data_IF_646153707648
#
_entry.id   IF_646153707648
#
_cell.length_a   1.000
_cell.length_b   1.000
_cell.length_c   1.000
_cell.angle_alpha   90.00
_cell.angle_beta   90.00
_cell.angle_gamma   90.00
#
_symmetry.space_group_name_H-M   'P 1'
#
loop_
_entity.id
_entity.type
_entity.pdbx_description
1 polymer ?
#
# COMPACT_ATOMS: atom_id res chain seq x y z
N UNK A 1 51.96 -14.34 -0.21
CA UNK A 1 51.24 -14.23 -1.29
C UNK A 1 49.79 -13.42 -0.66
N UNK A 2 49.90 -11.84 -1.22
CA UNK A 2 49.24 -10.77 -0.86
C UNK A 2 47.70 -11.15 -0.65
N UNK A 3 47.21 -11.13 0.54
CA UNK A 3 46.09 -10.17 0.46
C UNK A 3 45.61 -9.04 0.35
N UNK A 4 44.96 -8.90 -0.75
CA UNK A 4 44.77 -7.26 -1.24
C UNK A 4 43.62 -6.39 -0.51
N UNK A 5 44.34 -5.40 0.19
CA UNK A 5 43.96 -4.36 0.67
C UNK A 5 43.53 -3.67 0.14
N UNK A 6 42.17 -3.00 -0.01
CA UNK A 6 41.33 -1.80 -0.26
C UNK A 6 40.14 -2.01 -2.06
N UNK A 7 39.00 -2.77 -1.71
CA UNK A 7 37.64 -2.29 -2.01
C UNK A 7 37.25 -0.67 -0.91
N UNK A 8 38.29 0.27 -0.51
CA UNK A 8 37.76 1.35 -0.03
C UNK A 8 36.60 2.18 -0.72
N UNK A 9 35.77 2.70 -0.41
CA UNK A 9 34.83 3.89 -0.05
C UNK A 9 34.79 4.33 -1.95
N UNK A 10 34.85 3.29 -2.54
CA UNK A 10 33.70 4.00 -3.90
C UNK A 10 32.37 4.55 -4.86
N UNK A 11 31.49 3.74 -3.45
CA UNK A 11 30.22 3.74 -3.82
C UNK A 11 29.63 4.86 -3.12
N UNK A 12 30.20 4.98 -2.03
CA UNK A 12 29.74 6.65 -1.25
C UNK A 12 29.84 8.10 -2.85
N UNK A 13 30.20 7.93 -3.97
CA UNK A 13 30.49 9.29 -4.20
C UNK A 13 29.31 9.58 -5.55
N UNK A 14 28.33 8.05 -5.72
CA UNK A 14 27.40 8.56 -6.72
C UNK A 14 26.10 10.24 -5.85
N UNK A 15 26.10 9.54 -4.62
CA UNK A 15 25.27 10.28 -4.07
C UNK A 15 25.68 11.64 -3.55
N UNK A 16 26.85 11.75 -3.28
CA UNK A 16 28.06 12.78 -2.86
C UNK A 16 27.28 14.28 -3.26
N UNK A 17 27.67 14.20 -4.61
CA UNK A 17 27.21 15.64 -5.61
C UNK A 17 25.83 16.07 -5.06
N UNK A 18 24.47 15.31 -5.56
CA UNK A 18 23.44 15.34 -4.94
C UNK A 18 23.42 15.88 -3.57
N UNK A 19 23.80 15.43 -2.55
CA UNK A 19 23.30 15.58 -1.25
C UNK A 19 24.18 16.88 -0.78
N UNK A 20 25.59 16.95 -1.49
CA UNK A 20 26.47 18.17 -0.93
C UNK A 20 25.73 19.41 -1.85
N UNK A 21 25.02 19.15 -2.68
CA UNK A 21 23.93 20.75 -3.06
C UNK A 21 22.63 20.92 -2.68
N UNK A 22 21.88 19.71 -2.14
CA UNK A 22 20.39 19.63 -1.64
C UNK A 22 20.50 19.89 -0.13
N UNK A 23 21.69 19.40 0.97
CA UNK A 23 22.16 19.66 2.46
C UNK A 23 22.93 20.96 2.16
N UNK A 24 22.49 21.93 1.94
CA UNK A 24 22.85 23.65 2.05
C UNK A 24 23.84 23.63 3.77
N UNK A 25 25.49 23.43 3.58
CA UNK A 25 25.53 22.22 4.46
C UNK A 25 24.76 22.49 5.96
N UNK A 26 24.44 21.56 6.36
CA UNK A 26 23.91 21.95 7.65
C UNK A 26 24.87 22.38 8.66
N UNK A 27 24.99 22.76 9.65
CA UNK A 27 26.45 22.79 10.20
C UNK A 27 26.08 21.97 11.73
N UNK A 28 27.00 20.49 12.05
CA UNK A 28 26.59 20.38 13.33
C UNK A 28 27.01 21.41 13.98
N UNK A 29 25.98 21.72 15.24
CA UNK A 29 26.12 22.72 16.41
C UNK A 29 27.55 22.57 16.96
N UNK A 30 28.44 23.61 17.26
CA UNK A 30 29.66 23.15 17.95
C UNK A 30 29.93 22.42 18.75
N UNK A 31 29.07 21.59 19.90
CA UNK A 31 29.15 20.99 20.85
C UNK A 31 27.85 19.76 20.37
N UNK A 32 28.55 18.80 20.34
CA UNK A 32 27.59 17.25 19.95
C UNK A 32 27.12 17.08 21.92
N UNK A 33 25.99 17.96 22.05
CA UNK A 33 25.53 17.54 23.57
C UNK A 33 24.17 16.69 23.19
N UNK A 34 24.22 15.44 23.22
CA UNK A 34 23.70 14.78 23.16
C UNK A 34 22.66 14.95 24.42
N UNK A 35 22.98 15.63 25.88
CA UNK A 35 21.87 16.18 26.63
C UNK A 35 21.08 17.13 26.48
N UNK A 36 20.83 17.64 25.33
CA UNK A 36 19.33 18.62 24.80
C UNK A 36 18.48 17.74 23.76
N UNK A 37 17.30 18.19 23.86
CA UNK A 37 16.18 18.16 23.00
C UNK A 37 16.63 17.99 21.67
N UNK A 38 17.51 18.84 21.48
CA UNK A 38 18.25 18.77 19.63
C UNK A 38 19.08 17.50 19.43
N UNK A 39 18.67 16.85 20.44
CA UNK A 39 19.84 15.24 19.88
C UNK A 39 19.12 14.23 18.40
N UNK A 40 17.71 14.21 18.67
CA UNK A 40 17.26 13.47 17.26
C UNK A 40 17.58 14.31 16.22
N UNK A 41 17.29 15.97 15.69
CA UNK A 41 17.81 16.37 15.31
C UNK A 41 19.47 16.54 14.39
N UNK A 42 19.81 16.59 15.53
CA UNK A 42 21.41 16.12 15.30
C UNK A 42 22.25 15.49 14.41
N UNK A 43 21.42 13.42 14.80
CA UNK A 43 21.70 12.48 14.40
C UNK A 43 20.87 12.63 13.07
N UNK A 44 19.76 12.99 12.82
CA UNK A 44 19.58 12.93 11.67
C UNK A 44 20.66 14.05 10.33
N UNK A 45 21.08 15.13 10.92
CA UNK A 45 22.13 15.65 10.77
C UNK A 45 23.01 14.87 9.87
N UNK A 46 23.67 14.47 11.04
CA UNK A 46 24.55 13.49 10.96
C UNK A 46 24.74 12.25 10.20
N UNK A 47 23.36 11.73 9.68
CA UNK A 47 23.46 10.59 9.03
C UNK A 47 23.44 11.18 7.74
N UNK A 48 22.55 12.42 7.10
CA UNK A 48 22.58 13.10 5.97
C UNK A 48 24.17 13.28 5.49
N UNK A 49 25.26 13.81 6.46
CA UNK A 49 26.25 14.48 6.19
C UNK A 49 27.08 12.90 5.66
N UNK A 50 26.87 11.81 6.26
CA UNK A 50 27.65 10.24 6.43
C UNK A 50 27.05 9.62 4.92
N UNK A 51 25.75 9.58 4.46
CA UNK A 51 25.18 9.42 3.59
C UNK A 51 25.77 10.28 1.96
N UNK A 52 26.55 11.66 2.24
CA UNK A 52 26.66 12.94 1.79
C UNK A 52 28.65 12.16 1.10
N UNK A 53 29.13 11.40 2.20
CA UNK A 53 30.46 10.57 2.24
C UNK A 53 31.61 11.59 2.74
N UNK A 54 32.64 10.58 2.85
CA UNK A 54 34.10 11.06 3.55
C UNK A 54 34.57 12.36 3.15
N UNK A 55 34.27 13.18 1.68
CA UNK A 55 34.49 14.40 1.66
C UNK A 55 33.75 15.58 1.81
N UNK A 56 32.67 15.34 2.92
CA UNK A 56 32.35 16.56 3.65
C UNK A 56 33.16 16.86 4.34
N UNK A 57 33.34 18.49 4.67
CA UNK A 57 33.99 18.77 6.06
C UNK A 57 33.83 18.27 7.24
N UNK A 58 32.66 17.82 7.40
CA UNK A 58 32.37 17.57 9.14
C UNK A 58 31.86 16.00 9.61
N UNK A 59 32.37 14.86 8.30
CA UNK A 59 31.85 13.52 8.00
C UNK A 59 32.69 12.76 9.40
N UNK A 60 33.88 12.70 9.69
CA UNK A 60 34.87 12.23 10.90
C UNK A 60 33.39 12.66 12.05
N UNK A 61 33.10 14.24 12.24
CA UNK A 61 32.06 14.77 13.37
C UNK A 61 31.21 13.64 13.51
N UNK A 62 30.00 14.02 12.78
CA UNK A 62 28.91 12.97 12.20
C UNK A 62 29.02 11.42 12.31
N UNK A 63 30.22 10.99 12.40
CA UNK A 63 30.89 9.53 12.21
C UNK A 63 30.71 8.98 13.85
N UNK A 64 31.47 10.63 14.38
CA UNK A 64 31.52 10.27 15.92
C UNK A 64 30.50 10.49 16.70
N UNK A 65 29.84 11.61 16.19
CA UNK A 65 28.41 11.62 16.69
C UNK A 65 27.47 10.52 17.32
N UNK A 66 27.35 9.57 15.69
CA UNK A 66 26.86 8.63 15.98
C UNK A 66 27.04 6.95 16.36
N UNK A 67 28.59 7.41 16.73
CA UNK A 67 28.83 6.28 17.53
C UNK A 67 29.11 6.78 18.74
N UNK A 68 29.13 8.21 19.49
CA UNK A 68 28.92 8.19 20.95
C UNK A 68 27.06 8.04 21.10
N UNK A 69 26.37 8.40 20.40
CA UNK A 69 24.72 8.10 20.63
C UNK A 69 24.34 6.50 20.37
N UNK A 70 25.37 5.79 20.18
CA UNK A 70 25.09 4.73 20.07
C UNK A 70 25.43 4.25 21.32
N UNK A 71 25.90 4.49 22.46
CA UNK A 71 26.82 4.14 23.84
C UNK A 71 25.49 4.97 24.64
N UNK A 72 24.77 5.94 24.57
CA UNK A 72 23.83 6.32 25.12
C UNK A 72 22.85 5.94 25.39
N UNK A 73 22.45 5.48 26.59
CA UNK A 73 21.16 4.78 26.47
C UNK A 73 19.77 5.00 26.61
N UNK A 74 19.44 6.24 26.09
CA UNK A 74 18.30 6.96 25.34
C UNK A 74 18.53 7.03 24.12
N UNK A 75 19.68 6.99 22.93
CA UNK A 75 19.90 7.45 21.58
C UNK A 75 20.23 5.90 21.17
N UNK A 76 20.54 5.05 21.53
CA UNK A 76 20.94 4.36 21.09
C UNK A 76 20.69 2.96 20.37
N UNK A 77 19.58 3.07 20.23
CA UNK A 77 18.17 2.76 19.09
C UNK A 77 18.13 3.41 18.14
N UNK A 78 18.06 5.06 18.19
CA UNK A 78 17.64 5.94 16.60
C UNK A 78 19.48 5.80 15.82
N UNK A 79 20.40 6.13 16.98
CA UNK A 79 22.01 5.52 16.49
C UNK A 79 21.82 4.84 15.72
N UNK A 80 21.84 3.50 16.00
CA UNK A 80 21.56 1.68 15.58
C UNK A 80 20.96 1.98 14.07
N UNK A 81 19.34 2.66 14.19
CA UNK A 81 18.08 3.01 13.04
C UNK A 81 19.20 3.38 11.96
N UNK A 82 19.54 4.44 12.37
CA UNK A 82 20.92 5.40 11.11
C UNK A 82 21.91 4.27 10.36
N UNK A 83 22.31 4.27 11.14
CA UNK A 83 23.46 3.17 10.92
C UNK A 83 23.13 2.19 10.06
N UNK A 84 22.11 1.15 10.19
CA UNK A 84 21.34 0.15 9.49
C UNK A 84 20.68 0.89 8.33
N UNK A 85 20.46 2.41 8.48
CA UNK A 85 20.12 2.81 7.24
C UNK A 85 21.40 3.18 6.02
N UNK A 86 22.53 3.90 6.74
CA UNK A 86 23.29 3.52 5.77
C UNK A 86 24.00 2.56 5.40
N UNK A 87 24.50 1.34 6.09
CA UNK A 87 24.44 0.27 5.46
C UNK A 87 23.58 0.02 4.58
N UNK A 88 22.35 -0.25 4.42
CA UNK A 88 21.40 -0.85 3.37
C UNK A 88 21.43 0.03 2.42
N UNK A 89 21.23 1.29 2.27
CA UNK A 89 21.58 2.58 1.20
C UNK A 89 23.25 2.59 0.50
N UNK A 90 24.25 1.95 1.35
CA UNK A 90 25.35 1.51 0.56
C UNK A 90 25.14 -0.06 -0.33
N UNK A 91 24.60 -0.68 0.37
CA UNK A 91 23.99 -2.08 -0.34
C UNK A 91 22.84 -1.89 -1.51
N UNK A 92 22.10 -1.03 -1.80
CA UNK A 92 21.42 -0.37 -2.86
C UNK A 92 22.22 -0.01 -4.28
N UNK A 93 23.18 1.32 -3.36
CA UNK A 93 23.77 1.94 -4.79
C UNK A 93 24.96 0.62 -4.96
N UNK A 94 25.43 -0.27 -4.24
CA UNK A 94 26.02 -1.15 -4.76
C UNK A 94 25.34 -2.14 -5.98
N UNK A 95 24.10 -2.47 -6.12
CA UNK A 95 23.78 -2.91 -7.20
C UNK A 95 23.60 -2.35 -9.09
N UNK A 96 24.19 -3.03 -9.40
CA UNK A 96 24.80 -2.57 -10.83
C UNK A 96 23.21 -1.89 -11.63
N UNK A 97 21.91 -2.22 -11.41
CA UNK A 97 20.91 -1.48 -11.85
C UNK A 97 20.54 -0.03 -11.21
N UNK A 98 20.49 -0.15 -9.95
CA UNK A 98 20.48 1.19 -9.31
C UNK A 98 21.38 1.73 -9.32
N UNK A 99 22.30 1.54 -9.37
CA UNK A 99 24.16 2.50 -9.65
C UNK A 99 24.04 3.00 -10.95
N UNK A 100 23.33 2.34 -12.00
CA UNK A 100 22.94 3.00 -13.60
C UNK A 100 22.48 4.14 -13.66
N UNK A 101 21.60 4.11 -12.59
CA UNK A 101 20.40 5.43 -12.23
C UNK A 101 21.55 6.53 -12.17
N UNK A 102 22.24 6.73 -11.12
CA UNK A 102 23.80 7.57 -10.77
C UNK A 102 24.70 7.67 -11.56
N UNK A 103 24.25 7.33 -13.49
CA UNK A 103 25.44 7.55 -14.16
C UNK A 103 25.54 9.00 -14.73
N UNK A 104 25.03 10.17 -14.34
CA UNK A 104 25.32 11.54 -14.75
C UNK A 104 26.77 11.66 -13.76
N UNK A 105 28.41 12.01 -14.81
CA UNK A 105 29.33 12.24 -13.34
C UNK A 105 28.90 13.23 -12.32
N UNK A 106 29.37 13.14 -11.22
CA UNK A 106 29.47 14.38 -10.29
C UNK A 106 29.59 15.43 -10.45
N UNK A 107 30.68 15.51 -11.18
CA UNK A 107 31.39 16.93 -11.60
C UNK A 107 30.16 17.37 -12.73
N UNK A 108 29.04 16.66 -12.64
CA UNK A 108 28.12 17.17 -14.05
C UNK A 108 27.05 18.29 -12.77
N UNK A 109 26.66 17.62 -12.03
CA UNK A 109 25.56 18.00 -11.07
C UNK A 109 25.54 19.62 -10.18
N UNK A 110 27.28 19.76 -10.23
CA UNK A 110 28.05 21.09 -9.69
C UNK A 110 27.59 22.51 -10.58
N UNK A 111 27.70 21.93 -11.87
CA UNK A 111 27.28 22.98 -13.15
C UNK A 111 26.28 23.35 -13.42
N UNK A 112 24.69 22.42 -12.84
CA UNK A 112 23.97 22.66 -13.31
C UNK A 112 23.15 24.03 -12.45
N UNK A 113 22.32 24.79 -12.97
CA UNK A 113 20.81 25.70 -12.25
C UNK A 113 20.19 24.71 -11.65
N UNK A 114 19.39 25.27 -10.86
CA UNK A 114 18.28 24.75 -9.88
C UNK A 114 17.36 23.78 -10.42
N UNK A 115 17.08 24.64 -11.59
CA UNK A 115 15.98 23.92 -12.57
C UNK A 115 16.59 22.74 -12.51
N UNK A 116 17.68 22.34 -13.84
CA UNK A 116 18.68 21.53 -13.81
C UNK A 116 18.94 20.32 -12.82
N UNK A 117 18.69 20.79 -11.86
CA UNK A 117 19.31 19.90 -10.36
C UNK A 117 17.73 19.43 -9.97
N UNK A 118 16.68 19.81 -9.80
CA UNK A 118 15.94 19.48 -9.81
C UNK A 118 15.25 18.47 -10.88
N UNK A 119 15.50 18.26 -11.75
CA UNK A 119 14.65 17.20 -13.17
C UNK A 119 16.35 16.58 -12.78
N UNK A 120 17.13 16.64 -12.62
CA UNK A 120 18.51 15.84 -12.38
C UNK A 120 18.10 14.84 -11.10
N UNK A 121 17.72 14.88 -10.63
CA UNK A 121 17.13 14.71 -8.91
C UNK A 121 15.72 13.83 -8.80
N UNK A 122 14.77 14.23 -9.92
CA UNK A 122 13.96 13.39 -10.48
C UNK A 122 13.85 12.22 -11.08
N UNK A 123 15.25 12.64 -12.12
CA UNK A 123 15.49 11.17 -13.51
C UNK A 123 15.73 10.01 -12.48
N UNK A 124 16.38 10.14 -10.98
CA UNK A 124 17.17 9.35 -9.77
C UNK A 124 15.56 8.90 -9.43
N UNK A 125 15.11 9.35 -8.61
CA UNK A 125 14.03 9.09 -7.48
C UNK A 125 12.27 9.46 -8.14
N UNK A 126 12.25 10.54 -8.85
CA UNK A 126 10.80 10.29 -9.46
C UNK A 126 10.46 10.48 -11.62
N UNK A 127 11.17 9.47 -11.88
CA UNK A 127 11.47 9.42 -13.07
C UNK A 127 10.54 9.94 -14.49
N UNK A 128 9.17 9.58 -13.42
CA UNK A 128 7.98 9.44 -14.35
C UNK A 128 7.27 11.55 -14.15
N UNK A 129 8.46 11.94 -13.60
CA UNK A 129 8.30 13.60 -13.37
C UNK A 129 9.38 14.58 -13.86
N UNK A 130 10.23 13.90 -14.57
CA UNK A 130 11.12 14.68 -15.74
C UNK A 130 10.54 15.08 -16.36
N UNK A 131 10.69 16.51 -17.02
CA UNK A 131 10.40 17.45 -17.73
C UNK A 131 8.78 17.85 -17.14
N UNK A 132 8.57 17.89 -16.20
CA UNK A 132 7.32 18.39 -15.84
C UNK A 132 7.34 19.88 -14.81
N UNK A 133 8.79 20.32 -14.64
CA UNK A 133 9.15 21.92 -14.24
C UNK A 133 9.02 22.93 -14.96
N UNK A 134 8.37 23.50 -15.01
CA UNK A 134 8.40 24.72 -15.73
C UNK A 134 7.57 24.02 -16.74
N UNK A 135 6.70 23.68 -17.38
CA UNK A 135 5.97 22.75 -17.99
C UNK A 135 5.00 21.81 -17.57
N UNK A 136 4.61 22.75 -15.88
CA UNK A 136 3.08 21.61 -15.37
C UNK A 136 2.29 21.22 -16.46
N UNK A 137 1.84 22.89 -17.26
CA UNK A 137 0.47 23.03 -17.56
C UNK A 137 0.33 21.97 -19.12
N UNK A 138 1.03 22.16 -19.89
CA UNK A 138 1.45 21.47 -20.60
C UNK A 138 1.60 19.60 -20.20
N UNK A 139 2.11 19.53 -19.13
CA UNK A 139 2.14 17.86 -18.53
C UNK A 139 1.10 17.82 -18.54
N UNK A 140 -0.06 18.09 -17.58
CA UNK A 140 -1.26 17.90 -17.23
C UNK A 140 -2.07 17.69 -18.34
N UNK A 141 -1.86 18.94 -19.45
CA UNK A 141 -2.70 18.79 -20.70
C UNK A 141 -2.40 17.38 -21.37
N UNK A 142 -1.36 17.18 -21.58
CA UNK A 142 -0.51 15.92 -22.47
C UNK A 142 -1.04 14.72 -21.27
N UNK A 143 -1.10 14.74 -20.06
CA UNK A 143 -1.56 13.17 -19.27
C UNK A 143 -3.15 13.10 -19.66
N UNK A 144 -3.91 14.59 -19.11
CA UNK A 144 -5.22 14.25 -19.78
C UNK A 144 -5.72 13.57 -20.98
N UNK A 145 -5.08 14.27 -21.93
CA UNK A 145 -5.13 13.36 -23.15
C UNK A 145 -4.99 11.93 -23.22
N UNK A 146 -3.38 11.49 -22.69
CA UNK A 146 -2.91 10.37 -22.54
C UNK A 146 -4.26 9.20 -21.50
N UNK A 147 -4.49 9.57 -20.61
CA UNK A 147 -6.03 9.01 -19.60
C UNK A 147 -7.35 9.21 -20.60
N UNK A 148 -7.44 10.11 -21.51
CA UNK A 148 -8.94 10.31 -21.80
C UNK A 148 -9.00 8.71 -22.98
N UNK A 149 -9.90 8.11 -22.10
CA UNK A 149 -10.87 6.95 -22.91
C UNK A 149 -12.06 7.37 -23.53
N UNK A 150 -11.89 7.16 -25.33
CA UNK A 150 -12.84 7.25 -26.20
C UNK A 150 -13.83 5.55 -26.05
N UNK A 151 -15.26 6.42 -25.53
CA UNK A 151 -16.09 5.38 -25.57
C UNK A 151 -16.65 4.96 -27.19
N UNK A 152 -16.65 3.78 -27.19
CA UNK A 152 -16.71 2.76 -28.45
C UNK A 152 -18.49 2.14 -28.82
N UNK A 153 -18.73 1.78 -27.30
CA UNK A 153 -19.99 1.05 -27.13
C UNK A 153 -20.52 1.43 -25.19
N UNK A 154 -21.36 1.93 -25.16
CA UNK A 154 -22.60 1.63 -23.76
C UNK A 154 -22.91 0.81 -23.42
N UNK A 155 -22.51 -0.22 -22.25
CA UNK A 155 -23.02 -1.50 -21.47
C UNK A 155 -24.17 -1.79 -21.98
N UNK A 156 -24.53 -2.92 -22.82
CA UNK A 156 -25.58 -3.43 -23.52
C UNK A 156 -27.01 -4.19 -22.29
N UNK A 157 -26.36 -4.06 -20.96
CA UNK A 157 -27.10 -4.72 -20.00
C UNK A 157 -26.15 -3.85 -18.89
N UNK A 158 -26.64 -2.43 -18.69
CA UNK A 158 -26.45 -1.83 -17.21
C UNK A 158 -26.73 -2.06 -16.08
N UNK A 159 -25.93 -2.27 -15.02
CA UNK A 159 -26.62 -2.59 -13.74
C UNK A 159 -27.68 -2.47 -13.21
N UNK A 160 -28.99 -2.83 -12.64
CA UNK A 160 -30.23 -2.17 -12.10
C UNK A 160 -30.59 -2.09 -10.71
N UNK A 161 -29.55 -2.78 -10.14
CA UNK A 161 -29.70 -3.44 -8.83
C UNK A 161 -28.14 -3.50 -8.30
N UNK A 162 -27.60 -1.91 -8.04
CA UNK A 162 -26.45 -2.37 -7.69
C UNK A 162 -25.85 -2.82 -5.87
N UNK A 163 -26.90 -3.02 -5.22
CA UNK A 163 -27.16 -3.70 -3.68
C UNK A 163 -26.73 -5.24 -3.94
N UNK A 164 -27.86 -5.67 -5.44
CA UNK A 164 -27.55 -7.60 -5.47
C UNK A 164 -26.26 -7.71 -6.47
N UNK A 165 -26.25 -6.57 -7.29
CA UNK A 165 -25.55 -6.88 -9.01
C UNK A 165 -23.88 -6.22 -8.20
N UNK A 166 -23.37 -5.64 -7.27
CA UNK A 166 -22.28 -5.46 -7.34
C UNK A 166 -21.54 -6.46 -6.00
N UNK A 167 -20.60 -6.93 -5.97
CA UNK A 167 -19.96 -7.86 -4.89
C UNK A 167 -18.98 -6.43 -3.99
N UNK A 168 -19.25 -5.63 -2.84
CA UNK A 168 -18.86 -4.64 -2.54
C UNK A 168 -17.08 -5.50 -2.12
N UNK A 169 -15.93 -5.53 -2.23
CA UNK A 169 -14.75 -6.04 -0.99
C UNK A 169 -13.79 -4.63 -0.93
N UNK A 170 -12.79 -4.64 0.29
CA UNK A 170 -12.02 -3.94 1.07
C UNK A 170 -10.69 -4.79 1.40
N UNK A 171 -9.62 -4.17 1.56
CA UNK A 171 -8.77 -4.84 2.17
C UNK A 171 -8.50 -4.64 3.50
N UNK A 172 -7.84 -5.84 4.51
CA UNK A 172 -8.78 -5.42 5.87
C UNK A 172 -6.61 -5.72 6.58
N UNK A 173 -6.08 -5.21 6.63
CA UNK A 173 -5.02 -5.30 6.67
C UNK A 173 -4.24 -4.76 7.94
N UNK A 174 -3.81 -5.87 8.62
CA UNK A 174 -3.58 -6.10 10.62
C UNK A 174 -2.30 -6.34 11.06
N UNK A 175 -1.56 -5.53 11.75
CA UNK A 175 -0.14 -5.93 12.36
C UNK A 175 -0.56 -6.19 13.97
N UNK A 176 0.41 -6.85 14.48
CA UNK A 176 1.05 -6.81 16.10
C UNK A 176 -0.14 -5.63 16.79
N UNK A 177 -0.15 -5.31 17.99
CA UNK A 177 -0.29 -4.65 18.94
C UNK A 177 0.70 -3.57 18.98
N UNK A 178 0.76 -2.02 19.37
CA UNK A 178 1.28 -1.21 19.06
C UNK A 178 2.62 -1.64 20.19
N UNK A 179 3.69 -1.20 20.93
CA UNK A 179 4.71 -1.32 21.38
C UNK A 179 4.22 -0.64 22.77
N UNK A 180 3.04 0.52 22.89
CA UNK A 180 2.90 0.96 24.42
C UNK A 180 1.55 0.45 24.67
N UNK A 181 1.21 -0.39 23.63
CA UNK A 181 0.17 -1.17 24.31
C UNK A 181 0.15 -2.94 25.17
N UNK A 182 -0.09 -2.68 26.26
CA UNK A 182 -0.51 -3.47 27.12
C UNK A 182 -1.20 -4.76 26.82
N UNK A 183 -0.66 -5.94 25.90
CA UNK A 183 -1.46 -6.93 25.64
C UNK A 183 -2.45 -7.48 26.81
N UNK A 184 -2.00 -7.48 28.20
CA UNK A 184 -3.15 -7.80 29.07
C UNK A 184 -3.98 -7.70 29.15
N UNK A 185 -4.33 -5.85 29.08
CA UNK A 185 -5.14 -4.95 29.24
C UNK A 185 -5.84 -5.00 27.76
N UNK A 186 -5.42 -5.49 27.17
CA UNK A 186 -6.69 -5.37 25.48
C UNK A 186 -8.31 -6.56 25.89
N UNK A 187 -9.21 -6.25 25.47
CA UNK A 187 -10.57 -6.47 25.91
C UNK A 187 -10.97 -7.67 25.06
N UNK A 188 -9.53 -8.62 25.35
CA UNK A 188 -10.03 -10.01 24.71
C UNK A 188 -9.62 -10.89 25.62
N UNK A 189 -10.00 -12.42 25.15
CA UNK A 189 -10.03 -13.34 26.70
C UNK A 189 -8.84 -13.80 26.64
N UNK A 190 -8.22 -14.03 27.61
CA UNK A 190 -6.99 -14.63 28.14
C UNK A 190 -5.63 -15.66 26.95
N UNK A 191 -6.79 -16.60 26.43
CA UNK A 191 -6.45 -17.33 25.62
C UNK A 191 -5.87 -16.48 24.30
N UNK A 192 -6.61 -15.69 23.51
CA UNK A 192 -6.25 -14.58 22.57
C UNK A 192 -5.03 -14.12 23.54
N UNK A 193 -5.01 -13.32 24.50
CA UNK A 193 -4.22 -12.37 24.75
C UNK A 193 -3.02 -12.89 24.57
N UNK A 194 -2.66 -14.91 25.56
CA UNK A 194 -1.54 -15.62 25.29
C UNK A 194 -1.08 -15.49 23.97
N UNK A 195 -2.13 -16.32 23.07
CA UNK A 195 -1.40 -16.33 21.67
C UNK A 195 -1.41 -14.85 21.08
N UNK A 196 -1.19 -14.09 21.22
CA UNK A 196 -0.92 -12.83 20.63
C UNK A 196 0.60 -11.90 21.28
N UNK A 197 0.31 -12.57 22.31
CA UNK A 197 2.09 -11.99 22.62
C UNK A 197 2.78 -12.97 22.16
N UNK A 198 3.06 -14.38 21.75
CA UNK A 198 3.27 -15.27 21.38
C UNK A 198 3.89 -14.59 20.24
N UNK A 199 3.10 -14.38 18.95
CA UNK A 199 2.55 -13.48 17.94
C UNK A 199 3.40 -12.74 17.68
N UNK A 200 3.23 -11.30 18.80
CA UNK A 200 4.12 -10.03 18.64
C UNK A 200 5.66 -10.78 18.67
N UNK A 201 6.36 -11.65 19.13
CA UNK A 201 7.66 -12.06 19.25
C UNK A 201 8.06 -12.39 17.90
N UNK A 202 7.07 -13.09 17.16
CA UNK A 202 7.66 -13.08 15.65
C UNK A 202 8.26 -12.17 15.01
N UNK A 203 8.89 -12.68 14.07
CA UNK A 203 9.75 -11.61 13.09
C UNK A 203 8.47 -11.34 11.76
N UNK A 204 8.22 -9.79 11.54
CA UNK A 204 7.03 -9.47 10.70
C UNK A 204 7.61 -10.13 9.16
N UNK A 205 6.85 -10.47 8.61
CA UNK A 205 6.82 -10.96 7.30
C UNK A 205 6.88 -9.98 6.09
N UNK A 206 5.63 -9.25 6.35
CA UNK A 206 5.04 -7.93 5.46
C UNK A 206 5.08 -6.65 6.09
N UNK A 207 5.26 -5.98 4.56
CA UNK A 207 4.69 -4.92 4.73
C UNK A 207 3.89 -4.15 3.92
N UNK A 208 2.80 -3.92 5.18
CA UNK A 208 1.57 -3.03 4.27
C UNK A 208 1.70 -1.37 4.42
N UNK A 209 1.10 -1.03 3.73
CA UNK A 209 0.57 0.65 4.33
C UNK A 209 -0.65 0.31 4.99
N UNK A 210 -0.47 1.07 5.86
CA UNK A 210 -1.39 1.55 7.00
C UNK A 210 -2.08 0.48 7.57
N UNK A 211 -0.76 -1.08 7.89
CA UNK A 211 -1.47 -1.89 8.98
C UNK A 211 -1.84 -1.41 10.11
N UNK A 212 -3.76 -1.80 10.93
CA UNK A 212 -4.25 -1.86 11.65
C UNK A 212 -3.22 -2.91 12.57
N UNK A 213 -3.61 -1.95 13.90
CA UNK A 213 -2.63 -2.63 15.45
C UNK A 213 -4.22 -3.36 15.47
N UNK A 214 -3.53 -4.94 16.52
CA UNK A 214 -4.69 -5.74 17.30
C UNK A 214 -4.91 -4.85 18.20
N UNK A 215 -6.03 -4.11 18.52
CA UNK A 215 -6.36 -3.50 20.49
C UNK A 215 -6.18 -1.77 20.09
N UNK A 216 -6.28 -1.71 18.69
CA UNK A 216 -6.36 0.01 18.76
C UNK A 216 -7.25 0.49 18.95
N UNK A 217 -7.48 1.58 19.40
CA UNK A 217 -8.78 2.14 19.65
C UNK A 217 -9.90 2.24 18.62
N UNK A 218 -11.19 2.02 18.73
CA UNK A 218 -12.30 2.26 17.79
C UNK A 218 -12.06 3.66 17.10
N UNK A 219 -11.67 4.40 17.21
CA UNK A 219 -11.52 5.67 16.68
C UNK A 219 -10.33 5.79 15.43
N UNK A 220 -9.43 5.06 16.00
CA UNK A 220 -8.49 5.10 14.72
C UNK A 220 -8.31 3.32 14.39
N UNK A 221 -9.34 2.96 14.56
CA UNK A 221 -9.80 1.74 13.28
C UNK A 221 -10.16 1.82 12.32
N UNK A 222 -9.42 1.89 10.95
CA UNK A 222 -9.89 2.08 10.12
C UNK A 222 -11.16 0.99 9.39
N UNK A 223 -11.09 -0.39 9.47
CA UNK A 223 -12.09 -1.16 9.39
C UNK A 223 -13.34 -0.99 10.38
N UNK A 224 -13.30 -0.24 10.99
CA UNK A 224 -14.82 0.46 11.84
C UNK A 224 -15.27 1.29 10.68
N UNK A 225 -14.16 2.31 10.92
CA UNK A 225 -14.53 3.38 10.27
C UNK A 225 -15.29 3.31 9.09
N UNK A 226 -14.35 3.03 8.01
CA UNK A 226 -14.73 2.11 6.69
C UNK A 226 -16.41 1.62 6.48
N UNK A 227 -16.24 0.31 7.48
CA UNK A 227 -17.61 -0.44 7.63
C UNK A 227 -18.45 0.52 7.97
N UNK A 228 -18.63 1.16 8.65
CA UNK A 228 -19.29 2.30 9.74
C UNK A 228 -19.75 2.91 8.89
N UNK A 229 -18.94 3.72 7.35
CA UNK A 229 -19.61 4.69 7.21
C UNK A 229 -20.43 4.34 5.68
N UNK A 230 -19.89 2.87 5.23
CA UNK A 230 -20.70 2.45 4.17
C UNK A 230 -21.88 1.68 4.75
N UNK A 231 -22.26 1.22 6.06
CA UNK A 231 -23.24 0.72 6.62
C UNK A 231 -24.49 2.30 6.36
N UNK A 232 -24.02 3.09 7.05
CA UNK A 232 -25.17 4.80 6.87
C UNK A 232 -25.04 5.34 5.45
N UNK A 233 -23.86 5.03 4.13
CA UNK A 233 -24.29 5.13 3.17
C UNK A 233 -25.58 4.29 2.55
N UNK A 234 -25.52 2.89 2.75
CA UNK A 234 -26.54 1.92 2.61
C UNK A 234 -28.02 2.01 3.27
N UNK A 235 -27.89 2.96 4.58
CA UNK A 235 -28.80 3.36 5.16
C UNK A 235 -29.68 4.72 4.33
N UNK A 236 -29.31 5.25 3.56
CA UNK A 236 -29.10 6.78 2.73
C UNK A 236 -29.99 5.74 1.40
N UNK A 237 -29.39 4.98 1.06
CA UNK A 237 -29.79 4.02 -0.38
C UNK A 237 -31.33 3.22 -0.23
N UNK A 238 -31.27 2.81 1.36
CA UNK A 238 -32.19 2.43 1.78
C UNK A 238 -33.77 3.39 1.96
N UNK A 239 -33.77 4.62 2.06
CA UNK A 239 -34.37 5.58 2.74
C UNK A 239 -34.67 6.16 1.03
N UNK A 240 -33.78 6.07 0.01
CA UNK A 240 -34.09 6.25 -1.58
C UNK A 240 -34.88 4.80 -2.27
N UNK A 241 -34.96 4.01 -1.70
CA UNK A 241 -35.90 2.55 -2.16
C UNK A 241 -35.15 1.50 -3.17
N UNK A 242 -33.58 1.87 -2.59
CA UNK A 242 -32.89 1.53 -3.87
C UNK A 242 -31.97 0.27 -3.52
N UNK A 243 -32.35 0.25 -2.26
CA UNK A 243 -31.74 -1.05 -1.18
C UNK A 243 -32.88 -2.18 -0.89
N UNK A 244 -32.88 -3.25 -1.27
CA UNK A 244 -33.68 -4.47 -0.59
C UNK A 244 -33.68 -4.65 0.66
N UNK A 245 -34.19 -5.73 1.34
CA UNK A 245 -34.45 -6.27 2.80
C UNK A 245 -33.26 -6.62 3.19
N UNK A 246 -32.54 -7.28 2.20
CA UNK A 246 -31.53 -8.32 2.45
C UNK A 246 -30.09 -7.27 2.45
N UNK A 247 -29.38 -7.40 3.58
CA UNK A 247 -27.85 -7.16 3.74
C UNK A 247 -27.06 -7.25 2.57
N UNK A 248 -25.98 -5.97 2.08
CA UNK A 248 -24.86 -6.53 1.25
C UNK A 248 -23.99 -7.37 1.59
N UNK A 249 -23.77 -7.92 0.35
CA UNK A 249 -22.41 -8.76 0.66
C UNK A 249 -21.29 -7.33 0.49
N UNK A 250 -19.99 -7.92 1.28
CA UNK A 250 -18.77 -7.33 1.38
C UNK A 250 -17.57 -8.47 1.95
N UNK A 251 -17.00 -8.26 0.72
CA UNK A 251 -15.92 -9.52 1.03
C UNK A 251 -14.59 -8.31 1.16
N UNK A 252 -13.89 -9.27 2.44
CA UNK A 252 -12.61 -8.76 2.87
C UNK A 252 -11.61 -10.03 2.87
N UNK A 253 -10.50 -9.20 2.09
CA UNK A 253 -9.16 -10.03 2.07
C UNK A 253 -8.18 -9.37 3.35
N UNK A 254 -8.12 -10.72 4.49
CA UNK A 254 -7.69 -10.30 5.13
C UNK A 254 -6.22 -10.45 5.41
N UNK A 255 -5.51 -9.51 5.34
CA UNK A 255 -3.89 -9.35 4.96
C UNK A 255 -3.43 -9.65 6.60
N UNK A 256 -2.16 -10.19 6.98
CA UNK A 256 -1.48 -9.76 8.56
C UNK A 256 -0.11 -10.07 7.95
N UNK A 257 0.68 -8.98 8.92
CA UNK A 257 2.34 -8.96 8.71
C UNK A 257 2.66 -10.11 9.45
N UNK A 258 2.23 -10.50 10.38
CA UNK A 258 2.91 -11.84 11.15
C UNK A 258 1.91 -13.11 10.92
N UNK A 259 2.71 -13.93 10.76
CA UNK A 259 2.47 -15.73 10.30
C UNK A 259 1.14 -15.88 11.19
N UNK A 260 1.82 -15.58 12.83
CA UNK A 260 0.67 -16.24 13.38
C UNK A 260 -0.43 -15.42 13.85
N UNK A 261 -0.53 -14.27 13.45
CA UNK A 261 -1.81 -13.28 13.07
C UNK A 261 -2.71 -13.83 11.92
N UNK A 262 -2.76 -14.55 11.44
CA UNK A 262 -3.52 -15.71 10.49
C UNK A 262 -4.49 -16.33 11.02
N UNK A 263 -4.08 -16.94 12.23
CA UNK A 263 -5.48 -17.84 13.14
C UNK A 263 -6.17 -16.70 14.09
N UNK A 264 -5.46 -15.72 14.53
CA UNK A 264 -6.31 -14.32 15.12
C UNK A 264 -7.09 -13.59 14.68
N UNK A 265 -6.92 -12.92 13.05
CA UNK A 265 -7.33 -12.36 12.34
C UNK A 265 -8.86 -12.26 12.35
N UNK A 266 -9.44 -13.40 12.18
CA UNK A 266 -11.23 -13.62 12.01
C UNK A 266 -11.62 -13.43 13.00
N UNK A 267 -11.17 -13.91 14.54
CA UNK A 267 -11.48 -13.72 16.01
C UNK A 267 -11.57 -12.28 16.29
N UNK A 268 -10.41 -11.35 16.11
CA UNK A 268 -10.15 -10.26 16.14
C UNK A 268 -11.19 -9.60 15.94
N UNK A 269 -11.69 -9.72 14.53
CA UNK A 269 -12.35 -8.96 13.24
C UNK A 269 -13.89 -9.48 13.80
N UNK A 270 -14.22 -10.28 14.46
CA UNK A 270 -15.66 -10.93 14.98
C UNK A 270 -15.92 -9.92 15.86
N UNK A 271 -14.85 -10.29 16.92
CA UNK A 271 -15.31 -9.21 18.35
C UNK A 271 -15.35 -7.60 17.95
N UNK A 272 -14.29 -7.46 17.23
CA UNK A 272 -14.06 -5.88 17.27
C UNK A 272 -15.73 -5.21 16.55
N UNK A 273 -15.90 -6.09 15.53
CA UNK A 273 -17.61 -5.58 14.58
C UNK A 273 -18.76 -5.70 15.44
N UNK A 274 -18.40 -6.88 16.20
CA UNK A 274 -19.48 -7.02 17.49
C UNK A 274 -19.83 -6.33 18.71
N UNK A 275 -19.12 -5.75 18.88
CA UNK A 275 -18.77 -4.69 20.28
C UNK A 275 -18.90 -3.03 19.91
N UNK A 276 -18.94 -2.49 18.25
CA UNK A 276 -18.53 -1.19 17.99
C UNK A 276 -19.33 -1.17 16.91
N UNK A 277 -19.80 -2.66 16.07
CA UNK A 277 -20.33 -2.04 14.16
C UNK A 277 -21.80 -2.36 14.00
N UNK A 278 -22.93 -1.98 14.99
CA UNK A 278 -24.11 -2.77 14.61
C UNK A 278 -24.23 -2.03 12.75
N UNK A 279 -23.77 -3.06 12.34
CA UNK A 279 -23.44 -3.44 10.40
C UNK A 279 -24.59 -3.91 9.71
N UNK A 280 -25.86 -3.39 10.23
CA UNK A 280 -27.14 -4.46 10.04
C UNK A 280 -27.62 -4.07 8.68
N UNK A 281 -26.46 -3.16 7.26
CA UNK A 281 -26.91 -3.72 6.21
C UNK A 281 -25.86 -4.17 5.27
N UNK A 282 -24.90 -4.99 6.46
CA UNK A 282 -24.27 -5.42 5.36
C UNK A 282 -24.13 -6.73 5.91
N UNK A 283 -23.60 -8.22 4.90
CA UNK A 283 -22.93 -9.23 5.52
C UNK A 283 -21.32 -9.17 4.70
N UNK A 284 -20.67 -9.21 6.06
CA UNK A 284 -19.14 -9.63 6.01
C UNK A 284 -18.68 -10.74 5.59
N UNK A 285 -17.49 -11.13 4.95
CA UNK A 285 -17.43 -12.02 4.57
C UNK A 285 -15.65 -12.01 4.72
N UNK A 286 -14.79 -12.13 5.32
CA UNK A 286 -13.49 -12.12 5.44
C UNK A 286 -12.75 -13.56 5.17
N UNK A 287 -11.93 -13.32 4.42
CA UNK A 287 -11.16 -14.37 3.38
C UNK A 287 -9.66 -14.29 4.28
N UNK A 288 -9.05 -15.22 5.11
CA UNK A 288 -7.56 -15.17 5.38
C UNK A 288 -6.92 -15.85 4.62
N UNK A 289 -5.55 -15.78 4.75
CA UNK A 289 -4.67 -16.68 3.67
C UNK A 289 -4.79 -18.01 3.71
N UNK A 290 -5.13 -18.76 4.94
CA UNK A 290 -5.71 -20.38 4.99
C UNK A 290 -7.26 -20.49 4.32
N UNK A 291 -8.21 -19.29 3.90
CA UNK A 291 -9.44 -19.87 3.26
C UNK A 291 -9.17 -19.64 2.04
N UNK A 292 -8.13 -18.64 1.65
CA UNK A 292 -7.72 -18.86 0.00
C UNK A 292 -7.04 -19.60 -0.85
N UNK A 293 -6.38 -20.52 0.38
CA UNK A 293 -4.94 -21.71 0.33
C UNK A 293 -6.62 -22.91 0.40
N UNK A 294 -7.45 -23.10 1.34
CA UNK A 294 -8.98 -23.59 1.26
C UNK A 294 -9.32 -23.60 -0.21
N UNK A 295 -9.66 -22.71 -0.40
CA UNK A 295 -10.62 -22.48 -1.58
C UNK A 295 -9.63 -22.90 -2.86
N UNK A 296 -8.27 -22.75 -2.75
CA UNK A 296 -7.37 -23.03 -4.12
C UNK A 296 -7.69 -24.78 -4.22
N UNK A 297 -7.40 -25.21 -3.04
CA UNK A 297 -6.49 -26.64 -2.57
C UNK A 297 -8.11 -27.39 -2.83
N UNK A 298 -8.95 -26.84 -2.23
CA UNK A 298 -10.52 -27.69 -1.98
C UNK A 298 -11.89 -27.68 -3.48
N UNK A 299 -11.83 -26.36 -4.24
CA UNK A 299 -12.39 -25.70 -5.36
C UNK A 299 -11.60 -25.77 -6.51
N UNK A 300 -10.81 -24.72 -6.25
CA UNK A 300 -9.62 -24.33 -8.09
C UNK A 300 -9.00 -25.62 -8.42
N UNK A 301 -8.53 -26.10 -7.61
CA UNK A 301 -7.31 -27.37 -7.99
C UNK A 301 -8.13 -28.68 -9.16
N UNK A 302 -8.99 -28.93 -8.05
CA UNK A 302 -9.68 -29.99 -8.72
C UNK A 302 -11.24 -29.53 -9.77
N UNK A 303 -11.44 -28.25 -9.88
CA UNK A 303 -11.89 -27.65 -10.76
C UNK A 303 -11.37 -27.54 -12.37
N UNK A 304 -9.82 -26.99 -12.24
CA UNK A 304 -8.86 -26.71 -13.50
C UNK A 304 -8.76 -28.43 -13.89
N UNK A 305 -8.15 -29.29 -13.05
CA UNK A 305 -7.75 -30.92 -13.04
C UNK A 305 -9.02 -31.38 -13.86
N UNK A 306 -10.41 -31.15 -13.96
CA UNK A 306 -11.54 -31.97 -14.63
C UNK A 306 -11.91 -30.59 -16.08
N UNK A 307 -11.87 -29.46 -15.53
CA UNK A 307 -12.14 -28.29 -17.19
C UNK A 307 -11.16 -27.93 -17.97
N UNK A 308 -9.84 -28.09 -17.37
CA UNK A 308 -9.19 -27.17 -18.20
C UNK A 308 -7.64 -27.95 -17.68
N UNK A 309 -7.50 -29.20 -17.69
CA UNK A 309 -5.71 -29.81 -17.09
C UNK A 309 -5.00 -28.87 -17.68
N UNK A 310 -3.87 -28.41 -16.90
CA UNK A 310 -2.90 -28.09 -16.84
C UNK A 310 -1.64 -28.46 -15.87
N UNK A 311 -0.37 -29.06 -16.32
CA UNK A 311 0.72 -29.17 -15.46
C UNK A 311 0.78 -27.94 -14.20
N UNK A 312 0.85 -26.79 -14.98
CA UNK A 312 1.29 -25.39 -14.26
C UNK A 312 -0.08 -25.00 -13.49
N UNK A 313 -1.17 -26.19 -13.22
CA UNK A 313 -2.46 -25.13 -12.03
C UNK A 313 -1.96 -24.71 -11.04
N UNK A 314 -1.54 -25.19 -9.99
CA UNK A 314 -0.70 -25.07 -8.64
C UNK A 314 0.14 -23.80 -8.86
N UNK A 315 1.04 -23.47 -10.09
CA UNK A 315 1.94 -22.32 -9.85
C UNK A 315 0.65 -21.24 -10.40
N UNK A 316 -0.12 -20.56 -11.47
CA UNK A 316 -0.61 -20.02 -11.85
C UNK A 316 -1.81 -20.23 -10.66
N UNK A 317 -2.29 -20.55 -9.84
CA UNK A 317 -3.28 -20.49 -8.67
C UNK A 317 -2.44 -20.11 -7.39
N UNK A 318 -1.07 -20.07 -7.67
CA UNK A 318 -0.36 -19.34 -6.65
C UNK A 318 -0.42 -18.03 -6.31
N UNK A 319 -0.96 -17.51 -6.97
CA UNK A 319 -0.95 -15.92 -7.01
C UNK A 319 -2.52 -15.39 -6.38
N UNK A 320 -3.72 -16.29 -6.41
CA UNK A 320 -4.79 -15.85 -5.49
C UNK A 320 -4.28 -16.27 -4.15
N UNK A 321 -4.43 -15.42 -3.46
CA UNK A 321 -4.57 -14.93 -2.08
C UNK A 321 -4.32 -13.88 -1.63
N UNK A 322 -3.77 -13.45 -0.11
CA UNK A 322 -4.18 -12.02 0.48
C UNK A 322 -2.89 -11.87 1.28
N UNK A 323 -2.09 -12.56 1.41
CA UNK A 323 -1.21 -12.31 2.52
C UNK A 323 0.44 -11.98 1.19
N UNK A 324 1.63 -11.50 1.72
CA UNK A 324 2.74 -11.45 0.82
C UNK A 324 2.89 -10.29 0.13
N UNK A 325 3.48 -10.40 -1.17
CA UNK A 325 3.61 -9.28 -2.28
C UNK A 325 1.90 -8.50 -2.25
N UNK A 326 1.97 -7.12 -2.24
CA UNK A 326 0.74 -6.08 -2.49
C UNK A 326 -0.30 -6.66 -3.85
N UNK A 327 1.00 -7.61 -4.96
CA UNK A 327 -0.32 -7.87 -5.59
C UNK A 327 -1.20 -8.91 -5.78
N UNK A 328 -0.81 -9.70 -4.41
CA UNK A 328 -1.47 -11.23 -3.88
C UNK A 328 -3.14 -10.86 -3.58
N UNK A 329 -3.16 -9.58 -2.96
CA UNK A 329 -4.49 -9.52 -2.28
C UNK A 329 -5.22 -8.79 -3.11
N UNK A 330 -4.70 -8.19 -4.31
CA UNK A 330 -5.60 -7.39 -5.70
C UNK A 330 -5.94 -8.83 -6.54
N UNK A 331 -5.19 -9.55 -7.06
CA UNK A 331 -5.36 -11.01 -7.27
C UNK A 331 -6.70 -11.74 -7.01
N UNK A 332 -6.92 -11.30 -5.63
CA UNK A 332 -7.87 -11.83 -4.50
C UNK A 332 -9.33 -11.58 -5.10
N UNK A 333 -9.02 -10.13 -4.48
CA UNK A 333 -10.01 -9.04 -5.01
C UNK A 333 -10.81 -8.85 -6.16
N UNK A 334 -10.35 -9.15 -7.48
CA UNK A 334 -10.45 -9.66 -8.51
C UNK A 334 -10.76 -10.59 -8.93
N UNK A 335 -10.24 -11.62 -8.35
CA UNK A 335 -10.95 -13.16 -9.13
C UNK A 335 -11.97 -13.66 -8.02
N UNK A 336 -11.93 -12.87 -6.99
CA UNK A 336 -13.32 -13.61 -6.18
C UNK A 336 -14.66 -13.17 -6.38
N UNK A 337 -14.99 -12.20 -7.40
CA UNK A 337 -15.55 -11.61 -7.82
C UNK A 337 -16.51 -13.01 -9.04
N UNK A 338 -15.72 -13.72 -9.91
CA UNK A 338 -15.95 -14.36 -10.45
C UNK A 338 -16.04 -16.04 -9.92
N UNK A 339 -15.48 -16.12 -8.67
CA UNK A 339 -16.60 -17.27 -8.08
C UNK A 339 -17.70 -16.82 -7.33
N UNK A 340 -17.63 -15.36 -7.18
CA UNK A 340 -19.47 -15.31 -6.11
C UNK A 340 -20.19 -15.49 -7.11
N UNK A 341 -19.85 -14.82 -8.83
CA UNK A 341 -21.08 -15.32 -9.52
C UNK A 341 -21.68 -16.63 -9.69
N UNK A 342 -20.09 -18.06 -9.92
CA UNK A 342 -20.48 -19.30 -10.32
C UNK A 342 -20.99 -20.17 -9.11
N UNK A 343 -20.74 -19.44 -7.90
CA UNK A 343 -21.05 -20.13 -6.87
C UNK A 343 -21.77 -19.40 -5.69
N UNK A 344 -21.95 -18.49 -5.58
CA UNK A 344 -22.85 -17.48 -4.52
C UNK A 344 -24.15 -17.28 -5.03
N UNK A 345 -23.92 -16.44 -5.67
CA UNK A 345 -25.01 -15.70 -6.63
C UNK A 345 -24.50 -15.22 -7.97
N UNK A 346 -25.58 -15.66 -8.75
CA UNK A 346 -25.26 -15.58 -10.57
C UNK A 346 -25.86 -14.00 -11.09
N UNK A 347 -26.61 -13.17 -9.86
CA UNK A 347 -26.98 -11.70 -10.22
C UNK A 347 -25.53 -10.83 -10.55
N UNK A 348 -24.09 -11.57 -9.76
CA UNK A 348 -23.09 -10.67 -9.20
C UNK A 348 -22.99 -10.20 -11.23
N UNK A 349 -22.45 -9.04 -11.41
CA UNK A 349 -22.14 -8.47 -12.48
C UNK A 349 -20.73 -7.71 -12.65
N UNK A 350 -20.61 -7.48 -11.24
CA UNK A 350 -18.97 -6.78 -11.13
C UNK A 350 -18.46 -6.51 -9.52
N UNK A 351 -17.72 -6.18 -9.37
CA UNK A 351 -16.86 -5.55 -7.97
C UNK A 351 -16.63 -4.29 -7.83
N UNK A 352 -16.89 -3.98 -6.62
CA UNK A 352 -16.46 -2.25 -6.49
C UNK A 352 -15.55 -2.84 -5.05
N UNK A 353 -14.40 -1.86 -5.08
CA UNK A 353 -13.12 -2.18 -4.11
C UNK A 353 -13.54 -0.81 -3.50
N UNK A 354 -13.82 -0.89 -1.97
CA UNK A 354 -14.17 0.56 -1.08
C UNK A 354 -12.75 0.42 -0.56
N UNK A 355 -12.00 2.15 -0.25
CA UNK A 355 -10.99 1.87 0.80
C UNK A 355 -12.01 1.84 1.80
N UNK A 356 -11.30 1.44 3.26
CA UNK A 356 -12.04 1.50 4.34
C UNK A 356 -11.18 3.18 5.13
N UNK A 357 -10.39 3.49 4.83
CA UNK A 357 -9.83 5.23 5.15
C UNK A 357 -10.99 6.00 4.47
N UNK A 358 -12.03 5.90 3.31
CA UNK A 358 -12.91 6.51 2.65
C UNK A 358 -14.04 6.33 2.79
N UNK A 359 -14.83 7.20 2.67
CA UNK A 359 -16.25 7.36 3.09
C UNK A 359 -16.99 7.54 1.51
N UNK A 360 -18.42 7.56 1.32
CA UNK A 360 -19.33 7.80 0.41
C UNK A 360 -20.11 9.20 0.75
N UNK A 361 -19.60 10.61 0.62
CA UNK A 361 -20.39 11.50 1.07
C UNK A 361 -21.70 11.53 0.04
N UNK A 362 -22.39 10.87 0.88
CA UNK A 362 -23.50 10.93 -0.17
C UNK A 362 -24.71 11.67 -0.41
N UNK A 363 -24.60 12.77 0.81
CA UNK A 363 -25.50 14.27 0.74
C UNK A 363 -24.91 14.99 -0.41
N UNK A 364 -23.63 15.43 -0.29
CA UNK A 364 -22.78 16.04 -1.08
C UNK A 364 -22.79 15.58 -2.89
N UNK A 365 -23.18 14.46 -2.55
CA UNK A 365 -23.61 13.69 -4.46
C UNK A 365 -24.89 13.47 -4.83
N UNK A 366 -25.71 13.38 -3.64
CA UNK A 366 -27.08 13.75 -3.80
C UNK A 366 -27.41 15.17 -4.36
N UNK A 367 -26.64 16.20 -3.71
CA UNK A 367 -26.70 17.59 -4.13
C UNK A 367 -26.37 18.08 -5.06
N UNK A 368 -24.83 17.59 -5.91
CA UNK A 368 -24.34 18.11 -6.87
C UNK A 368 -24.64 17.71 -8.00
N UNK A 369 -25.12 16.08 -8.04
CA UNK A 369 -25.54 15.17 -9.27
C UNK A 369 -26.68 14.86 -9.61
N UNK A 370 -27.56 14.62 -8.23
CA UNK A 370 -29.13 14.68 -8.33
C UNK A 370 -28.92 12.57 -7.66
N UNK A 371 -27.73 12.36 -8.19
CA UNK A 371 -27.66 10.66 -7.43
C UNK A 371 -27.02 10.49 -6.33
N UNK A 372 -26.99 9.10 -6.06
CA UNK A 372 -26.64 8.60 -4.99
C UNK A 372 -25.35 7.61 -5.79
N UNK A 373 -24.59 7.36 -4.50
CA UNK A 373 -23.26 6.91 -5.22
C UNK A 373 -23.39 5.63 -5.87
N UNK A 374 -24.65 4.80 -4.77
CA UNK A 374 -25.29 3.92 -5.64
C UNK A 374 -25.94 3.62 -6.98
N UNK A 375 -26.25 4.90 -7.27
CA UNK A 375 -26.86 5.45 -8.52
C UNK A 375 -25.64 5.86 -9.33
N UNK A 376 -24.90 6.11 -9.09
CA UNK A 376 -23.84 6.15 -10.20
C UNK A 376 -23.18 4.65 -10.53
N UNK A 377 -23.33 4.06 -10.07
CA UNK A 377 -22.95 2.49 -10.33
C UNK A 377 -24.26 1.94 -11.45
N UNK A 378 -25.15 2.19 -11.19
CA UNK A 378 -26.22 2.36 -12.30
C UNK A 378 -25.92 2.65 -13.23
N UNK A 379 -24.87 3.25 -13.98
CA UNK A 379 -25.20 4.40 -15.21
C UNK A 379 -24.66 3.73 -16.26
N UNK A 380 -25.21 3.16 -17.79
CA UNK A 380 -24.58 2.68 -18.71
C UNK A 380 -23.19 2.38 -19.29
N UNK A 381 -22.63 3.79 -18.67
CA UNK A 381 -21.08 3.90 -18.50
C UNK A 381 -19.97 2.66 -17.62
N UNK A 382 -20.65 1.95 -16.81
CA UNK A 382 -20.34 1.17 -15.79
C UNK A 382 -20.29 -0.24 -16.71
N UNK A 383 -18.91 -1.06 -16.96
CA UNK A 383 -19.10 -1.85 -18.31
C UNK A 383 -19.02 -2.04 -19.73
N UNK A 384 -18.66 -0.59 -19.49
CA UNK A 384 -18.96 0.28 -21.28
C UNK A 384 -17.60 -0.13 -21.29
N UNK A 385 -17.14 0.00 -23.16
CA UNK A 385 -16.54 -0.04 -23.59
C UNK A 385 -15.60 1.30 -24.40
N UNK A 386 -14.23 1.39 -24.44
CA UNK A 386 -13.50 2.56 -24.93
C UNK A 386 -11.98 2.05 -25.62
N UNK A 387 -11.49 3.27 -26.13
CA UNK A 387 -10.55 3.06 -26.82
C UNK A 387 -9.65 3.78 -26.12
N UNK A 388 -8.25 3.95 -25.65
CA UNK A 388 -7.14 4.69 -24.74
C UNK A 388 -6.75 5.55 -25.78
N UNK A 389 -6.05 6.48 -25.57
CA UNK A 389 -5.05 7.37 -26.66
C UNK A 389 -4.60 7.12 -27.34
N UNK A 390 -3.91 5.70 -27.70
CA UNK A 390 -3.43 4.74 -28.24
C UNK A 390 -3.98 3.77 -29.52
N UNK A 391 -5.77 3.90 -29.27
CA UNK A 391 -6.00 3.25 -29.95
C UNK A 391 -6.65 2.21 -29.98
N UNK A 392 -5.89 1.52 -28.44
CA UNK A 392 -5.99 0.34 -27.54
C UNK A 392 -6.89 0.40 -27.25
N UNK A 393 -7.86 -1.05 -27.63
CA UNK A 393 -8.98 -1.38 -26.48
C UNK A 393 -9.02 -1.73 -25.04
N UNK A 394 -9.43 -0.22 -24.60
CA UNK A 394 -9.79 -0.18 -22.82
C UNK A 394 -11.17 -1.08 -22.49
N UNK A 395 -11.26 -2.66 -22.63
CA UNK A 395 -12.38 -2.78 -22.05
C UNK A 395 -11.78 -2.87 -20.40
N UNK A 396 -12.48 -2.35 -19.37
CA UNK A 396 -12.23 -2.55 -17.94
C UNK A 396 -12.54 -3.70 -17.58
N UNK A 397 -12.64 -4.65 -17.90
CA UNK A 397 -12.97 -6.14 -17.94
C UNK A 397 -12.61 -7.23 -19.42
N UNK A 398 -11.09 -6.87 -19.90
CA UNK A 398 -10.84 -7.76 -20.94
C UNK A 398 -9.41 -8.40 -20.03
N UNK A 399 -9.42 -9.70 -20.23
CA UNK A 399 -8.81 -10.74 -19.97
C UNK A 399 -7.43 -11.17 -20.43
N UNK A 400 -6.96 -10.03 -20.63
CA UNK A 400 -5.28 -10.52 -21.39
C UNK A 400 -4.20 -9.29 -20.69
N UNK A 401 -3.66 -9.70 -19.73
CA UNK A 401 -2.00 -9.99 -19.81
C UNK A 401 -1.60 -8.10 -18.74
N UNK A 402 -1.01 -8.34 -18.63
CA UNK A 402 -0.29 -6.96 -17.51
C UNK A 402 0.37 -5.99 -18.06
N UNK A 403 -0.74 -4.35 -17.81
CA UNK A 403 -0.23 -3.58 -18.35
C UNK A 403 -0.72 -2.59 -17.37
N UNK A 404 0.27 -2.27 -16.77
CA UNK A 404 0.28 -1.31 -15.50
C UNK A 404 -1.09 0.15 -16.02
N UNK A 405 -2.29 -0.64 -15.31
CA UNK A 405 -3.57 0.81 -15.04
C UNK A 405 -3.43 0.87 -13.73
N UNK A 406 -2.67 1.44 -12.78
CA UNK A 406 -3.32 2.57 -11.48
C UNK A 406 -4.33 3.46 -12.53
N UNK A 407 -5.29 3.00 -12.72
CA UNK A 407 -6.26 3.40 -13.15
C UNK A 407 -7.44 4.10 -11.95
N UNK A 408 -7.09 5.20 -11.19
CA UNK A 408 -8.25 5.04 -9.89
C UNK A 408 -9.62 6.12 -10.92
N UNK A 409 -10.86 6.24 -10.71
CA UNK A 409 -11.57 6.92 -11.06
C UNK A 409 -11.47 8.33 -11.17
#
# INVERSE_FOLDING_TARGET
>A
MLIAPHRRCAMTTQLQPILTRLLQTPQLSTAPDLGKEQAPASLNQAFLILLAGPQQPQFTRAKDLLATAQENAQYAELARFYQQGLQRIQTELADPVVAQRFTRPAAAWSHLSDDELAEATWSVFFPEAVGIYGQETDRVAELRQRRTVTLTQLAPEPITDSAQQLLLTSNALLTVPLASTAISELPFDDEFCQQLQAVAQEPQLYWYDHPIPIGITPENNEILYGLRALNQALDVERQRGHLGQQPVPCALSVSVTHKGLQTLAKEYLKQTLAADAPLHNLNIFAFTEADTEALVRQVLLPAVAQYCPTPAAADLLSVFGVDGRYGRHYSFLKAISALWQGLVADTVQGTFKIDLDQVFPQSELIEQTGASAFEHFMTPLWGAKGTDAWGRPSSWLDRRGPGESKGYP
#
